data_IF_743382030687
#
_entry.id   IF_743382030687
#
_cell.length_a   1.000
_cell.length_b   1.000
_cell.length_c   1.000
_cell.angle_alpha   90.00
_cell.angle_beta   90.00
_cell.angle_gamma   90.00
#
_symmetry.space_group_name_H-M   'P 1'
#
loop_
_entity.id
_entity.type
_entity.pdbx_description
1 polymer ?
#
# COMPACT_ATOMS: atom_id res chain seq x y z
N UNK A 1 7.52 -16.54 -6.32
CA UNK A 1 8.16 -15.90 -5.28
C UNK A 1 8.41 -14.51 -5.76
N UNK A 2 9.30 -14.01 -6.31
CA UNK A 2 10.29 -12.64 -6.63
C UNK A 2 9.23 -11.93 -7.97
N UNK A 3 8.48 -12.46 -8.80
CA UNK A 3 7.60 -11.67 -9.23
C UNK A 3 6.53 -11.13 -8.20
N UNK A 4 5.49 -12.08 -7.76
CA UNK A 4 4.54 -11.83 -6.36
C UNK A 4 4.71 -10.32 -5.70
N UNK A 5 5.97 -10.76 -4.79
CA UNK A 5 6.66 -9.45 -4.34
C UNK A 5 6.61 -8.38 -5.16
N UNK A 6 7.16 -8.38 -6.59
CA UNK A 6 7.12 -7.04 -7.16
C UNK A 6 5.60 -6.61 -7.31
N UNK A 7 4.54 -7.32 -7.97
CA UNK A 7 3.65 -7.08 -7.90
C UNK A 7 2.81 -6.16 -6.68
N UNK A 8 3.05 -6.69 -5.23
CA UNK A 8 2.84 -5.94 -4.48
C UNK A 8 3.21 -5.01 -3.92
N UNK A 9 4.78 -4.48 -4.28
CA UNK A 9 5.43 -3.06 -4.19
C UNK A 9 5.10 -2.64 -4.95
N UNK A 10 4.93 -2.66 -6.59
CA UNK A 10 4.19 -2.26 -7.33
C UNK A 10 2.83 -1.62 -7.13
N UNK A 11 2.25 -1.97 -6.61
CA UNK A 11 0.57 -2.28 -6.30
C UNK A 11 0.82 -0.46 -4.84
N UNK A 12 1.59 -1.08 -3.86
CA UNK A 12 1.90 -0.44 -3.16
C UNK A 12 2.35 0.96 -3.31
N UNK A 13 3.23 0.99 -4.64
CA UNK A 13 3.96 1.92 -5.16
C UNK A 13 2.98 2.83 -5.78
N UNK A 14 2.10 2.62 -5.96
CA UNK A 14 0.95 3.38 -7.10
C UNK A 14 -0.46 3.22 -5.89
N UNK A 15 -0.13 3.00 -4.57
CA UNK A 15 -0.86 3.85 -4.00
C UNK A 15 -2.33 2.67 -3.46
N UNK A 16 -2.75 1.53 -4.52
CA UNK A 16 -3.42 0.37 -4.38
C UNK A 16 -3.47 -0.37 -2.71
N UNK A 17 -4.50 -0.36 -2.36
CA UNK A 17 -4.79 -1.04 -1.16
C UNK A 17 -4.94 -2.24 -1.54
N UNK A 18 -4.94 -3.72 -0.45
CA UNK A 18 -5.31 -4.70 -1.23
C UNK A 18 -6.64 -4.96 -1.89
N UNK A 19 -7.41 -4.20 -0.88
CA UNK A 19 -8.97 -4.16 -1.26
C UNK A 19 -9.66 -4.05 -3.06
N UNK A 20 -8.30 -2.60 -3.03
CA UNK A 20 -8.60 -2.02 -4.67
C UNK A 20 -7.81 -3.01 -5.85
N UNK A 21 -6.62 -3.76 -5.56
CA UNK A 21 -5.99 -4.62 -5.93
C UNK A 21 -6.68 -5.68 -6.96
N UNK A 22 -7.95 -6.09 -6.27
CA UNK A 22 -9.15 -7.02 -7.08
C UNK A 22 -9.36 -6.44 -8.17
N UNK A 23 -9.61 -5.09 -8.52
CA UNK A 23 -10.29 -4.06 -9.36
C UNK A 23 -9.23 -3.89 -10.71
N UNK A 24 -7.93 -3.92 -10.11
CA UNK A 24 -6.61 -3.05 -11.11
C UNK A 24 -6.80 -3.92 -12.56
N UNK A 25 -7.20 -3.37 -13.84
CA UNK A 25 -7.53 -3.91 -15.00
C UNK A 25 -5.84 -3.92 -15.61
N UNK A 26 -5.45 -5.63 -16.44
CA UNK A 26 -4.75 -5.87 -17.05
C UNK A 26 -3.44 -6.51 -16.10
N UNK A 27 -3.67 -7.19 -15.11
CA UNK A 27 -2.28 -7.62 -14.48
C UNK A 27 -3.03 -9.60 -14.27
N UNK A 28 -3.51 -9.91 -15.55
CA UNK A 28 -4.28 -11.26 -15.57
C UNK A 28 -3.13 -12.28 -15.70
N UNK A 29 -1.65 -12.28 -15.07
CA UNK A 29 -0.97 -13.63 -15.90
C UNK A 29 -0.48 -13.69 -14.42
N UNK A 30 -1.46 -13.37 -13.36
CA UNK A 30 -1.11 -14.22 -12.02
C UNK A 30 -2.91 -14.13 -10.93
N UNK A 31 -3.76 -14.59 -11.19
CA UNK A 31 -4.99 -14.61 -10.55
C UNK A 31 -5.10 -14.12 -9.11
N UNK A 32 -3.82 -14.87 -8.66
CA UNK A 32 -4.32 -15.15 -6.82
C UNK A 32 -3.66 -14.33 -5.83
N UNK A 33 -2.75 -13.00 -7.19
CA UNK A 33 -1.50 -11.95 -6.66
C UNK A 33 -2.74 -11.13 -5.83
N UNK A 34 -3.92 -11.10 -5.70
CA UNK A 34 -4.78 -9.55 -4.60
C UNK A 34 -4.77 -10.35 -3.66
N UNK A 35 -5.03 -11.83 -3.78
CA UNK A 35 -5.22 -12.19 -2.09
C UNK A 35 -4.11 -12.33 -1.32
N UNK A 36 -2.77 -12.98 -2.19
CA UNK A 36 -1.70 -13.21 -1.26
C UNK A 36 -1.42 -11.45 -0.86
N UNK A 37 -1.60 -10.68 -1.48
CA UNK A 37 -0.89 -9.46 -1.08
C UNK A 37 -1.85 -8.71 0.33
N UNK A 38 -3.66 -9.51 0.19
CA UNK A 38 -4.12 -9.12 1.28
C UNK A 38 -3.51 -9.90 2.87
N UNK A 39 -3.24 -11.40 2.38
CA UNK A 39 -2.79 -11.66 3.45
C UNK A 39 -1.67 -11.97 3.84
N UNK A 40 -0.62 -10.81 3.13
CA UNK A 40 0.45 -10.25 3.24
C UNK A 40 0.58 -9.20 4.43
N UNK A 41 -0.62 -8.43 4.04
CA UNK A 41 -0.81 -7.28 4.56
C UNK A 41 -1.21 -7.39 5.81
N UNK A 42 -2.02 -8.02 5.82
CA UNK A 42 -2.77 -8.79 7.36
C UNK A 42 -1.54 -9.10 8.61
N UNK A 43 -1.02 -10.14 8.06
CA UNK A 43 0.35 -10.50 8.42
C UNK A 43 1.55 -9.60 9.07
N UNK A 44 1.85 -8.88 8.40
CA UNK A 44 2.76 -7.62 8.80
C UNK A 44 1.93 -6.55 9.96
N UNK A 45 -0.10 -6.30 9.61
CA UNK A 45 -0.70 -5.77 10.25
C UNK A 45 -0.70 -6.60 11.79
N UNK A 46 -0.84 -7.57 11.98
CA UNK A 46 -0.64 -8.50 13.49
C UNK A 46 0.10 -8.00 13.61
N UNK A 47 1.33 -8.65 13.34
CA UNK A 47 3.16 -8.06 13.88
C UNK A 47 3.00 -7.24 13.96
N UNK A 48 2.71 -5.78 13.76
CA UNK A 48 3.02 -4.33 13.67
C UNK A 48 4.52 -3.94 12.89
N UNK A 49 4.19 -4.68 11.69
CA UNK A 49 5.39 -4.71 10.98
C UNK A 49 4.80 -3.51 9.55
N UNK A 50 6.07 -3.07 9.34
CA UNK A 50 5.81 -2.08 8.14
C UNK A 50 7.38 -2.46 7.11
N UNK A 51 7.17 -3.00 5.91
CA UNK A 51 7.91 -3.06 5.23
C UNK A 51 8.04 -1.53 4.22
N UNK A 52 9.06 -1.60 3.46
CA UNK A 52 9.65 -0.12 2.85
C UNK A 52 8.75 0.63 2.12
N UNK A 53 7.77 0.27 1.48
CA UNK A 53 6.63 0.53 0.52
C UNK A 53 5.21 1.25 1.41
N UNK A 54 4.88 0.50 2.55
CA UNK A 54 4.02 0.90 3.87
C UNK A 54 4.64 2.29 4.20
N UNK A 55 6.11 2.60 4.76
CA UNK A 55 6.53 3.71 5.01
C UNK A 55 5.98 5.02 4.01
N UNK A 56 5.98 4.62 2.90
CA UNK A 56 5.19 5.96 1.95
C UNK A 56 3.59 5.56 1.92
N UNK A 57 2.81 4.31 1.63
CA UNK A 57 1.89 4.32 1.70
C UNK A 57 1.21 4.72 2.88
N UNK A 58 1.37 4.20 3.82
CA UNK A 58 0.30 4.48 5.11
C UNK A 58 0.59 6.04 5.26
N UNK A 59 1.60 6.80 4.80
CA UNK A 59 2.12 8.03 5.32
C UNK A 59 0.73 9.15 4.27
N UNK A 60 1.14 8.56 3.06
CA UNK A 60 -0.18 9.13 2.33
C UNK A 60 -1.86 9.21 2.83
N UNK A 61 -2.13 7.64 3.57
CA UNK A 61 -3.00 7.16 3.60
C UNK A 61 -3.63 8.34 4.96
N UNK A 62 -2.39 8.45 6.23
CA UNK A 62 -2.44 9.28 6.98
C UNK A 62 -2.37 10.76 6.85
N UNK A 63 -2.07 11.26 5.85
CA UNK A 63 -2.22 12.91 5.45
C UNK A 63 -3.62 12.80 4.74
N UNK A 64 -3.93 11.64 4.31
CA UNK A 64 -5.83 12.04 2.95
C UNK A 64 -6.65 12.05 4.66
N UNK A 65 -6.39 11.50 5.34
CA UNK A 65 -7.69 11.09 6.66
C UNK A 65 -7.13 12.26 7.82
N UNK A 66 -6.11 12.83 8.06
CA UNK A 66 -6.02 13.88 8.64
C UNK A 66 -5.55 15.12 8.11
N UNK A 67 -6.30 15.96 7.69
CA UNK A 67 -6.25 17.01 6.47
C UNK A 67 -5.50 17.99 7.36
N UNK A 68 -5.50 18.16 8.76
CA UNK A 68 -5.32 19.59 9.80
C UNK A 68 -3.69 19.06 9.51
N UNK A 69 -3.35 17.65 10.02
CA UNK A 69 -1.85 17.18 10.18
C UNK A 69 -1.60 17.36 8.67
N UNK A 70 -1.49 16.77 8.10
CA UNK A 70 -1.09 17.39 6.97
C UNK A 70 -0.58 18.67 6.08
N UNK A 71 -1.75 19.84 6.77
CA UNK A 71 -1.52 21.51 6.52
C UNK A 71 -0.32 21.66 7.75
N UNK A 72 -0.22 21.05 8.86
CA UNK A 72 1.02 21.23 9.60
C UNK A 72 2.20 21.48 8.90
N UNK A 73 2.32 19.77 8.25
CA UNK A 73 3.31 19.64 7.16
C UNK A 73 3.89 20.68 6.19
N UNK A 74 2.58 20.79 5.18
CA UNK A 74 2.67 21.91 4.19
C UNK A 74 3.36 23.24 4.79
N UNK A 75 2.71 23.73 5.95
CA UNK A 75 2.87 25.19 5.74
C UNK A 75 4.59 25.15 7.30
N UNK A 76 5.24 23.85 7.58
CA UNK A 76 6.66 23.54 7.82
C UNK A 76 7.62 23.58 6.17
N UNK A 77 7.38 22.81 5.68
CA UNK A 77 8.04 22.67 3.99
C UNK A 77 7.22 23.19 2.86
N UNK A 78 6.83 24.46 2.21
CA UNK A 78 6.57 25.22 1.32
C UNK A 78 6.56 24.31 -0.13
#
# INVERSE_FOLDING_TARGET
MKELSRRISLAKGSLFTPEEADHLPGWDTLPEWPAVYRMYQDRLSEKKLWDFDDLIQQMVILLQEKPVFRKQWQLRYP
#
